data_IF_948166159900
#
_entry.id   IF_948166159900
#
_cell.length_a   1.000
_cell.length_b   1.000
_cell.length_c   1.000
_cell.angle_alpha   90.00
_cell.angle_beta   90.00
_cell.angle_gamma   90.00
#
_symmetry.space_group_name_H-M   'P 1'
#
loop_
_entity.id
_entity.type
_entity.pdbx_description
1 polymer ?
#
# COMPACT_ATOMS: atom_id res chain seq x y z
N UNK A 1 -9.45 2.96 23.55
CA UNK A 1 -10.90 2.42 22.82
C UNK A 1 -10.99 2.14 20.96
N UNK A 2 -11.18 1.52 20.54
CA UNK A 2 -10.99 1.02 19.19
C UNK A 2 -12.10 1.76 18.39
N UNK A 3 -10.86 2.16 17.30
CA UNK A 3 -11.95 3.73 16.16
C UNK A 3 -12.93 2.57 15.66
N UNK A 4 -13.96 2.76 15.45
CA UNK A 4 -14.69 1.99 14.01
C UNK A 4 -15.57 3.22 13.72
N UNK A 5 -15.12 2.71 12.09
CA UNK A 5 -15.91 3.36 11.01
C UNK A 5 -16.53 2.90 10.58
N UNK A 6 -17.83 3.23 10.28
CA UNK A 6 -19.16 2.93 9.75
C UNK A 6 -19.11 3.44 8.08
N UNK A 7 -18.85 2.42 7.08
CA UNK A 7 -19.36 2.86 6.08
C UNK A 7 -20.10 2.15 4.66
N UNK A 8 -21.05 3.03 4.03
CA UNK A 8 -22.40 2.34 3.36
C UNK A 8 -21.98 2.50 2.01
N UNK A 9 -22.12 1.57 1.35
CA UNK A 9 -21.51 1.41 0.12
C UNK A 9 -22.69 1.20 -0.70
N UNK A 10 -22.64 1.75 -2.11
CA UNK A 10 -24.04 1.24 -2.76
C UNK A 10 -23.54 0.43 -4.46
N UNK A 11 -23.41 -0.53 -3.97
CA UNK A 11 -23.18 -1.47 -5.58
C UNK A 11 -24.57 -1.59 -6.53
N UNK A 12 -24.20 -1.54 -7.53
CA UNK A 12 -25.35 -1.68 -9.16
C UNK A 12 -24.37 -2.35 -10.71
N UNK A 13 -25.43 -3.15 -10.81
CA UNK A 13 -25.04 -4.03 -11.97
C UNK A 13 -23.72 -5.06 -11.74
N UNK A 14 -22.89 -5.19 -12.91
CA UNK A 14 -22.46 -6.35 -12.11
C UNK A 14 -21.54 -6.23 -11.76
N UNK A 15 -21.30 -5.52 -10.31
CA UNK A 15 -20.09 -5.71 -9.17
C UNK A 15 -21.65 -5.71 -8.30
N UNK A 16 -22.51 -5.38 -8.14
CA UNK A 16 -23.74 -6.00 -7.26
C UNK A 16 -23.69 -7.66 -7.43
N UNK A 17 -23.98 -8.23 -8.70
CA UNK A 17 -24.16 -9.80 -9.16
C UNK A 17 -22.52 -10.31 -8.75
N UNK A 18 -21.46 -9.72 -9.03
CA UNK A 18 -20.86 -10.50 -8.37
C UNK A 18 -20.23 -10.60 -7.09
N UNK A 19 -20.61 -9.32 -6.33
CA UNK A 19 -20.61 -9.71 -5.07
C UNK A 19 -21.68 -11.26 -4.22
N UNK A 20 -23.12 -10.69 -5.04
CA UNK A 20 -23.72 -11.42 -4.69
C UNK A 20 -23.45 -13.32 -4.77
N UNK A 21 -22.69 -13.20 -6.09
CA UNK A 21 -22.15 -14.66 -6.26
C UNK A 21 -21.06 -15.40 -5.25
N UNK A 22 -20.61 -14.13 -5.01
CA UNK A 22 -19.17 -14.69 -3.54
C UNK A 22 -19.65 -14.34 -2.00
N UNK A 23 -21.02 -14.21 -2.14
CA UNK A 23 -21.52 -13.70 -0.28
C UNK A 23 -22.69 -14.46 -0.30
N UNK A 24 -23.08 -15.46 0.93
CA UNK A 24 -23.88 -15.96 1.44
C UNK A 24 -23.45 -17.87 1.67
N UNK A 25 -24.91 -18.34 1.70
CA UNK A 25 -24.40 -19.85 2.11
C UNK A 25 -23.83 -20.51 1.34
N UNK A 26 -23.04 -20.35 -0.15
CA UNK A 26 -22.56 -21.44 -1.29
C UNK A 26 -21.50 -19.89 -1.26
N UNK A 27 -20.99 -18.95 -0.66
CA UNK A 27 -20.44 -18.12 -1.30
C UNK A 27 -19.12 -18.20 -0.51
N UNK A 28 -18.22 -17.69 -0.76
CA UNK A 28 -16.50 -17.43 -0.18
C UNK A 28 -16.70 -16.52 1.20
N UNK A 29 -18.09 -15.64 1.28
CA UNK A 29 -17.87 -14.90 2.57
C UNK A 29 -19.14 -15.30 3.36
N UNK A 30 -19.31 -14.62 4.30
CA UNK A 30 -20.70 -14.99 4.88
C UNK A 30 -21.96 -13.64 4.93
N UNK A 31 -21.19 -12.50 4.66
CA UNK A 31 -21.82 -11.10 4.37
C UNK A 31 -20.56 -10.13 3.69
N UNK A 32 -21.31 -9.54 3.49
CA UNK A 32 -20.79 -8.35 2.56
C UNK A 32 -19.84 -7.52 2.93
N UNK A 33 -19.53 -7.33 4.62
CA UNK A 33 -18.52 -6.73 5.36
C UNK A 33 -17.57 -6.93 5.32
N UNK A 34 -17.74 -8.60 5.60
CA UNK A 34 -16.65 -9.41 5.61
C UNK A 34 -15.68 -9.33 4.17
N UNK A 35 -16.67 -9.35 2.91
CA UNK A 35 -15.98 -9.32 1.97
C UNK A 35 -15.19 -7.82 1.70
N UNK A 36 -15.51 -6.92 2.30
CA UNK A 36 -15.67 -5.63 2.13
C UNK A 36 -14.26 -5.68 3.01
N UNK A 37 -14.23 -6.27 4.74
CA UNK A 37 -13.14 -5.92 5.11
C UNK A 37 -11.82 -6.25 4.66
N UNK A 38 -12.20 -7.89 4.06
CA UNK A 38 -10.96 -8.12 2.90
C UNK A 38 -10.22 -7.56 2.10
N UNK A 39 -11.31 -7.22 1.32
CA UNK A 39 -10.77 -6.39 -0.15
C UNK A 39 -9.66 -5.09 0.46
N UNK A 40 -10.06 -4.55 1.54
CA UNK A 40 -9.49 -3.72 2.49
C UNK A 40 -8.13 -3.70 3.03
N UNK A 41 -8.33 -4.61 3.56
CA UNK A 41 -6.87 -5.92 4.09
C UNK A 41 -6.10 -6.12 2.62
N UNK A 42 -6.39 -6.53 1.82
CA UNK A 42 -5.50 -7.02 0.23
C UNK A 42 -5.09 -5.59 -0.19
N UNK A 43 -6.08 -4.77 -0.59
CA UNK A 43 -5.61 -3.30 -0.92
C UNK A 43 -4.56 -2.51 0.08
N UNK A 44 -4.84 -2.67 1.28
CA UNK A 44 -3.66 -1.76 2.18
C UNK A 44 -2.36 -2.99 1.83
N UNK A 45 -2.45 -4.46 1.97
CA UNK A 45 -1.24 -5.34 1.70
C UNK A 45 -0.51 -5.22 0.48
N UNK A 46 -1.07 -4.75 -0.36
CA UNK A 46 -0.49 -4.39 -1.84
C UNK A 46 0.26 -3.34 -2.04
N UNK A 47 -0.63 -1.71 -1.29
CA UNK A 47 0.40 -0.39 -0.97
C UNK A 47 1.46 -0.76 -0.74
N UNK A 48 0.98 -1.37 0.45
CA UNK A 48 2.84 -1.38 1.32
C UNK A 48 3.74 -2.07 0.96
N UNK A 49 3.27 -3.10 0.30
CA UNK A 49 4.45 -4.24 -0.19
C UNK A 49 4.68 -3.26 -1.42
N UNK A 50 4.25 -2.97 -2.41
CA UNK A 50 4.57 -1.74 -3.61
C UNK A 50 5.50 -0.73 -2.97
N UNK A 51 5.09 -0.28 -2.06
CA UNK A 51 5.78 0.70 -1.35
C UNK A 51 7.47 0.44 -0.87
N UNK A 52 7.42 -0.73 -0.31
CA UNK A 52 8.40 -1.51 0.17
C UNK A 52 9.38 -1.80 -0.82
N UNK A 53 8.56 -2.64 -1.88
CA UNK A 53 9.53 -2.92 -3.25
C UNK A 53 10.08 -1.62 -3.42
N UNK A 54 9.54 -0.44 -3.80
CA UNK A 54 9.88 0.33 -4.18
C UNK A 54 11.51 0.86 -3.84
N UNK A 55 11.50 1.17 -2.20
CA UNK A 55 12.21 1.65 -1.46
C UNK A 55 13.41 0.38 -1.82
N UNK A 56 13.09 -0.64 -1.12
CA UNK A 56 14.71 -1.59 -1.60
C UNK A 56 14.97 -1.47 -2.91
N UNK A 57 14.29 -1.42 -4.24
CA UNK A 57 14.62 -1.05 -5.57
C UNK A 57 15.64 0.21 -5.60
N UNK A 58 15.37 1.21 -5.26
CA UNK A 58 15.95 2.40 -4.92
C UNK A 58 17.47 2.47 -4.12
N UNK A 59 17.31 1.76 -2.66
CA UNK A 59 18.56 1.25 -2.22
C UNK A 59 19.31 0.24 -2.71
N UNK A 60 18.89 -0.34 -3.28
CA UNK A 60 19.59 -1.83 -4.07
C UNK A 60 20.15 -1.02 -4.67
N UNK A 61 19.74 0.16 -5.62
CA UNK A 61 20.10 0.91 -6.64
C UNK A 61 21.36 1.54 -6.57
N UNK A 62 21.48 1.89 -5.11
CA UNK A 62 22.53 3.32 -4.48
C UNK A 62 23.29 2.48 -3.87
N UNK A 63 23.34 1.65 -3.41
CA UNK A 63 24.30 0.82 -2.61
C UNK A 63 24.85 -0.21 -3.50
N UNK A 64 24.72 -0.67 -5.06
CA UNK A 64 25.20 -0.98 -6.11
C UNK A 64 26.44 -0.84 -6.44
N UNK A 65 26.78 0.80 -6.00
CA UNK A 65 28.11 1.58 -6.12
C UNK A 65 29.21 1.32 -5.65
N UNK A 66 30.46 0.90 -6.05
CA UNK A 66 31.74 0.32 -4.98
C UNK A 66 31.72 1.53 -4.05
N UNK A 67 32.39 1.39 -2.82
CA UNK A 67 32.31 2.15 -1.79
C UNK A 67 33.26 3.41 -2.11
N UNK A 68 34.49 3.36 -2.68
CA UNK A 68 34.96 4.21 -3.70
C UNK A 68 34.43 5.27 -4.05
N UNK A 69 33.42 5.15 -4.86
CA UNK A 69 32.91 6.19 -5.35
C UNK A 69 32.31 7.25 -4.67
N UNK A 70 31.64 6.97 -2.87
CA UNK A 70 31.51 7.84 -1.77
C UNK A 70 32.40 8.75 -1.80
N UNK A 71 31.83 10.07 -1.25
CA UNK A 71 32.57 11.23 -0.91
C UNK A 71 32.33 11.32 0.52
N UNK A 72 33.23 12.20 1.39
CA UNK A 72 32.81 12.46 2.63
C UNK A 72 31.11 13.87 2.53
N UNK A 73 30.57 13.87 2.79
CA UNK A 73 29.89 14.99 2.57
C UNK A 73 29.57 15.74 3.76
N UNK A 74 29.36 16.78 4.72
CA UNK A 74 28.66 17.53 5.80
C UNK A 74 27.06 18.12 5.42
N UNK A 75 26.33 18.10 6.61
CA UNK A 75 24.88 18.68 6.58
C UNK A 75 25.24 20.27 6.20
N UNK A 76 26.33 20.85 6.62
CA UNK A 76 26.50 22.42 6.05
C UNK A 76 26.84 22.28 4.99
N UNK A 77 27.39 21.90 4.41
CA UNK A 77 27.69 21.69 2.48
C UNK A 77 26.70 21.17 1.66
N UNK A 78 25.41 20.31 2.36
CA UNK A 78 24.82 20.28 1.56
C UNK A 78 23.23 21.21 1.44
N UNK A 79 23.47 22.02 2.56
CA UNK A 79 22.84 23.12 3.10
C UNK A 79 23.21 24.62 2.15
N UNK A 80 24.56 24.61 2.49
CA UNK A 80 24.63 25.38 1.70
C UNK A 80 24.43 25.58 0.10
N UNK A 81 25.11 24.05 -0.01
CA UNK A 81 24.14 24.22 -1.84
C UNK A 81 23.47 24.25 -2.56
N UNK A 82 21.93 24.12 -1.59
CA UNK A 82 20.48 24.82 -1.73
C UNK A 82 20.13 25.87 -1.25
N UNK A 83 20.46 26.63 -0.97
CA UNK A 83 20.14 28.19 -0.26
C UNK A 83 20.19 28.96 -1.69
N UNK A 84 20.42 28.91 -2.52
CA UNK A 84 19.53 29.59 -4.13
C UNK A 84 17.81 29.69 -4.24
#
# INVERSE_FOLDING_TARGET
MSRTTTMTVRLSGALSDFVAANVGENGSYENISEYVRDLIRRDKERAEQEAFDRLKAELTRAFAAPETSYRPLTAAEVIARNRA
#
